data_IF_560457951280
#
_entry.id   IF_560457951280
#
_cell.length_a   1.000
_cell.length_b   1.000
_cell.length_c   1.000
_cell.angle_alpha   90.00
_cell.angle_beta   90.00
_cell.angle_gamma   90.00
#
_symmetry.space_group_name_H-M   'P 1'
#
loop_
_entity.id
_entity.type
_entity.pdbx_description
1 polymer ?
#
# COMPACT_ATOMS: atom_id res chain seq x y z
N UNK A 1 27.81 -83.78 -19.73
CA UNK A 1 27.74 -84.59 -18.38
C UNK A 1 28.96 -84.14 -17.74
N UNK A 2 28.88 -83.59 -16.96
CA UNK A 2 29.73 -82.73 -15.94
C UNK A 2 30.49 -83.29 -15.19
N UNK A 3 31.97 -83.33 -14.66
CA UNK A 3 32.54 -83.13 -13.40
C UNK A 3 33.64 -82.66 -13.64
N UNK A 4 34.23 -81.35 -13.40
CA UNK A 4 35.79 -81.44 -13.02
C UNK A 4 36.00 -80.46 -12.39
N UNK A 5 36.60 -81.05 -10.65
CA UNK A 5 37.06 -80.70 -9.92
C UNK A 5 37.57 -79.62 -9.27
N UNK A 6 37.19 -78.88 -8.41
CA UNK A 6 37.82 -78.18 -7.31
C UNK A 6 38.96 -77.78 -7.17
N UNK A 7 39.37 -76.69 -7.09
CA UNK A 7 41.11 -76.70 -6.85
C UNK A 7 40.92 -75.35 -6.60
N UNK A 8 40.60 -74.61 -4.75
CA UNK A 8 40.52 -73.18 -4.60
C UNK A 8 41.92 -73.23 -3.95
N UNK A 9 42.62 -72.38 -4.68
CA UNK A 9 43.75 -71.56 -4.65
C UNK A 9 43.42 -70.46 -4.03
N UNK A 10 44.11 -69.90 -2.91
CA UNK A 10 44.78 -68.83 -1.61
C UNK A 10 44.88 -67.56 -2.73
N UNK A 11 44.42 -66.67 -2.47
CA UNK A 11 45.04 -65.09 -3.09
C UNK A 11 44.81 -64.45 -1.78
N UNK A 12 46.58 -64.60 -0.91
CA UNK A 12 46.91 -63.63 0.07
C UNK A 12 46.50 -62.17 0.23
N UNK A 13 45.44 -62.18 0.56
CA UNK A 13 45.06 -60.48 0.95
C UNK A 13 45.84 -60.31 1.76
N UNK A 14 46.59 -59.10 1.41
CA UNK A 14 47.74 -58.10 2.43
C UNK A 14 46.45 -57.36 3.39
N UNK A 15 46.58 -57.64 4.86
CA UNK A 15 46.40 -57.07 5.99
C UNK A 15 46.68 -55.66 5.92
N UNK A 16 45.94 -54.55 5.62
CA UNK A 16 46.17 -53.29 5.55
C UNK A 16 45.70 -53.09 6.92
N UNK A 17 46.61 -52.67 7.83
CA UNK A 17 46.80 -52.64 9.75
C UNK A 17 44.90 -50.80 9.56
N UNK A 18 44.15 -51.34 10.63
CA UNK A 18 43.15 -50.14 10.58
C UNK A 18 44.07 -49.15 11.07
N UNK A 19 44.24 -47.99 10.57
CA UNK A 19 44.40 -46.74 10.89
C UNK A 19 43.34 -46.16 11.83
N UNK A 20 43.54 -46.13 12.79
CA UNK A 20 42.55 -45.85 14.28
C UNK A 20 42.68 -44.71 14.28
N UNK A 21 41.73 -43.97 13.17
CA UNK A 21 41.48 -42.15 13.44
C UNK A 21 41.33 -41.53 14.91
N UNK A 22 42.11 -40.94 15.45
CA UNK A 22 41.85 -40.66 16.54
C UNK A 22 41.07 -39.41 17.11
N UNK A 23 39.88 -39.86 17.97
CA UNK A 23 38.69 -39.23 17.95
C UNK A 23 38.62 -37.81 18.00
N UNK A 24 38.10 -37.07 17.55
CA UNK A 24 38.56 -35.58 17.43
C UNK A 24 38.21 -34.81 18.96
N UNK A 25 38.89 -34.09 18.90
CA UNK A 25 39.27 -33.45 20.58
C UNK A 25 37.85 -32.55 20.47
N UNK A 26 37.44 -32.99 21.95
CA UNK A 26 36.14 -32.31 22.24
C UNK A 26 35.45 -30.86 22.13
N UNK A 27 36.97 -29.66 21.99
CA UNK A 27 36.29 -28.68 21.33
C UNK A 27 35.58 -28.18 19.92
N UNK A 28 36.24 -29.08 19.18
CA UNK A 28 35.30 -29.54 17.56
C UNK A 28 34.27 -29.57 17.87
N UNK A 29 33.84 -30.93 18.85
CA UNK A 29 32.10 -30.75 18.86
C UNK A 29 31.68 -30.29 19.39
N UNK A 30 32.04 -29.20 20.50
CA UNK A 30 31.43 -28.08 21.04
C UNK A 30 31.52 -26.88 19.88
N UNK A 31 32.15 -26.31 19.23
CA UNK A 31 31.84 -25.55 18.00
C UNK A 31 31.07 -26.05 17.16
N UNK A 32 30.91 -27.71 16.75
CA UNK A 32 30.09 -27.59 15.43
C UNK A 32 28.66 -27.48 16.05
N UNK A 33 28.50 -27.92 17.09
CA UNK A 33 27.36 -27.43 18.30
C UNK A 33 26.56 -26.52 18.19
N UNK A 34 27.56 -25.30 18.73
CA UNK A 34 27.37 -23.80 18.79
C UNK A 34 27.14 -23.08 17.32
N UNK A 35 28.12 -23.68 16.28
CA UNK A 35 27.32 -23.32 15.02
C UNK A 35 26.44 -23.74 14.35
N UNK A 36 26.06 -24.96 14.52
CA UNK A 36 24.75 -25.40 14.40
C UNK A 36 23.35 -24.62 14.54
N UNK A 37 23.58 -24.53 16.19
CA UNK A 37 22.71 -24.00 17.09
C UNK A 37 22.16 -22.08 16.82
N UNK A 38 23.25 -21.31 16.29
CA UNK A 38 23.66 -20.30 15.42
C UNK A 38 22.84 -19.84 14.03
N UNK A 39 23.54 -21.22 13.16
CA UNK A 39 22.98 -21.29 12.10
C UNK A 39 21.31 -21.64 12.28
N UNK A 40 21.04 -22.47 12.79
CA UNK A 40 19.39 -22.61 12.76
C UNK A 40 18.92 -21.61 13.04
N UNK A 41 19.38 -20.46 14.26
CA UNK A 41 18.91 -19.49 14.93
C UNK A 41 18.77 -18.15 13.53
N UNK A 42 19.96 -17.67 13.21
CA UNK A 42 20.20 -17.29 12.26
C UNK A 42 19.28 -17.08 11.40
N UNK A 43 18.87 -18.79 10.82
CA UNK A 43 18.15 -18.94 9.93
C UNK A 43 16.63 -18.68 9.88
N UNK A 44 15.79 -18.91 11.14
CA UNK A 44 14.69 -18.68 12.13
C UNK A 44 14.43 -16.91 11.92
N UNK A 45 15.63 -16.07 12.61
CA UNK A 45 15.52 -14.87 12.18
C UNK A 45 15.39 -14.60 10.94
N UNK A 46 15.97 -15.22 9.81
CA UNK A 46 15.58 -14.31 8.31
C UNK A 46 14.56 -14.98 7.94
N UNK A 47 13.79 -15.56 8.32
CA UNK A 47 12.64 -16.13 7.86
C UNK A 47 11.88 -15.15 8.69
N UNK A 48 11.65 -14.38 10.06
CA UNK A 48 11.10 -13.95 10.54
C UNK A 48 11.38 -12.06 10.28
N UNK A 49 12.30 -11.86 9.76
CA UNK A 49 12.25 -10.65 9.63
C UNK A 49 12.14 -10.23 7.78
N UNK A 50 11.96 -11.48 6.61
CA UNK A 50 11.43 -11.60 5.14
C UNK A 50 10.10 -11.00 5.01
N UNK A 51 9.16 -12.00 6.32
CA UNK A 51 7.54 -11.68 6.30
C UNK A 51 7.39 -10.50 7.06
N UNK A 52 7.95 -9.47 6.74
CA UNK A 52 7.88 -7.88 7.46
C UNK A 52 7.78 -6.76 6.77
N UNK A 53 7.93 -7.42 5.72
CA UNK A 53 8.30 -6.57 3.97
C UNK A 53 6.88 -6.97 3.02
N UNK A 54 6.08 -7.45 3.30
CA UNK A 54 4.61 -6.89 2.36
C UNK A 54 4.15 -4.73 2.59
N UNK A 55 4.54 -4.29 1.91
CA UNK A 55 4.46 -3.12 1.82
C UNK A 55 4.72 -2.68 0.41
N UNK A 56 4.55 -3.26 -0.70
CA UNK A 56 4.11 -2.49 -1.91
C UNK A 56 2.95 -1.68 -1.63
N UNK A 57 2.64 -0.82 -0.97
CA UNK A 57 1.71 -0.06 -1.18
C UNK A 57 2.03 0.97 -2.35
N UNK A 58 0.88 0.27 -3.26
CA UNK A 58 0.26 0.83 -4.32
C UNK A 58 -0.78 2.23 -3.35
N UNK A 59 -0.19 3.23 -3.63
CA UNK A 59 -1.25 4.02 -2.37
C UNK A 59 -2.57 3.95 -3.00
N UNK A 60 -3.42 3.38 -2.54
CA UNK A 60 -4.95 3.68 -2.62
C UNK A 60 -5.00 4.82 -1.78
N UNK A 61 -5.86 5.93 -1.51
CA UNK A 61 -6.22 6.76 -0.77
C UNK A 61 -7.01 5.55 0.24
N UNK A 62 -6.67 5.82 1.32
CA UNK A 62 -7.26 5.47 2.75
C UNK A 62 -8.31 6.07 2.98
N UNK A 63 -9.66 5.71 2.60
CA UNK A 63 -10.88 5.88 2.43
C UNK A 63 -11.32 5.27 3.88
N UNK A 64 -11.84 6.28 4.53
CA UNK A 64 -12.37 5.41 6.01
C UNK A 64 -14.08 5.77 5.79
N UNK A 65 -14.70 5.06 6.98
CA UNK A 65 -16.44 5.58 6.99
C UNK A 65 -16.53 7.09 7.25
N UNK A 66 -16.73 8.25 6.97
CA UNK A 66 -16.60 9.39 7.16
C UNK A 66 -17.59 9.66 8.99
N UNK A 67 -18.15 8.77 9.12
CA UNK A 67 -18.76 8.71 10.54
C UNK A 67 -17.91 8.00 11.96
N UNK A 68 -16.98 7.94 11.26
CA UNK A 68 -15.74 7.23 12.38
C UNK A 68 -14.07 8.41 12.17
N UNK A 69 -14.36 9.28 11.61
CA UNK A 69 -13.21 10.26 11.44
C UNK A 69 -14.24 12.13 11.69
N UNK A 70 -15.05 11.92 11.86
CA UNK A 70 -15.80 13.44 11.25
C UNK A 70 -17.06 13.28 12.35
N UNK A 71 -17.16 14.60 12.77
CA UNK A 71 -18.28 14.49 14.05
C UNK A 71 -19.48 14.95 13.07
N UNK A 72 -20.56 13.84 14.02
CA UNK A 72 -22.31 14.19 13.50
C UNK A 72 -22.25 15.61 13.04
N UNK A 73 -22.27 16.85 13.69
CA UNK A 73 -23.34 17.76 13.07
C UNK A 73 -22.07 18.33 11.24
N UNK A 74 -21.31 18.25 11.49
CA UNK A 74 -20.08 18.16 10.44
C UNK A 74 -20.75 17.35 9.45
N UNK A 75 -20.94 15.85 9.33
CA UNK A 75 -21.53 15.51 8.19
C UNK A 75 -22.80 15.93 8.06
N UNK A 76 -23.54 16.31 8.62
CA UNK A 76 -24.89 16.80 8.43
C UNK A 76 -24.97 17.99 7.61
N UNK A 77 -24.03 18.85 8.21
CA UNK A 77 -24.01 19.96 7.28
C UNK A 77 -23.10 19.87 5.86
N UNK A 78 -22.06 18.87 5.45
CA UNK A 78 -21.74 17.93 4.48
C UNK A 78 -22.50 17.70 3.61
N UNK A 79 -23.73 16.47 3.81
CA UNK A 79 -24.84 15.97 3.37
C UNK A 79 -25.50 17.26 2.69
N UNK A 80 -25.88 17.89 3.42
CA UNK A 80 -27.37 18.89 3.26
C UNK A 80 -26.56 19.65 2.00
N UNK A 81 -25.57 19.96 2.36
CA UNK A 81 -24.64 20.87 1.31
C UNK A 81 -24.56 20.54 -0.33
N UNK A 82 -24.55 19.01 -0.13
CA UNK A 82 -24.03 18.07 -1.77
C UNK A 82 -24.68 16.79 -2.19
N UNK A 83 -25.81 16.91 -1.46
CA UNK A 83 -27.30 16.28 -1.79
C UNK A 83 -28.53 16.27 -1.54
N UNK A 84 -29.33 15.63 -1.90
CA UNK A 84 -31.03 15.84 -1.37
C UNK A 84 -30.96 14.52 -0.69
N UNK A 85 -30.27 13.55 -1.10
CA UNK A 85 -30.46 12.26 0.02
C UNK A 85 -30.71 12.47 1.12
N UNK A 86 -31.68 11.14 1.60
CA UNK A 86 -31.65 11.08 3.45
C UNK A 86 -30.40 10.99 4.09
N UNK A 87 -30.19 11.86 5.31
CA UNK A 87 -29.25 12.01 5.85
C UNK A 87 -28.59 10.45 6.45
N UNK A 88 -29.30 9.68 6.95
CA UNK A 88 -29.25 8.85 7.22
C UNK A 88 -28.49 7.59 6.34
N UNK A 89 -29.45 7.30 5.25
CA UNK A 89 -28.81 6.51 3.84
C UNK A 89 -27.24 6.92 3.52
N UNK A 90 -27.27 8.95 3.54
CA UNK A 90 -26.20 9.33 3.14
C UNK A 90 -25.12 8.92 4.04
N UNK A 91 -25.30 9.18 5.12
CA UNK A 91 -24.15 8.38 6.03
C UNK A 91 -23.28 7.07 6.48
N UNK A 92 -24.63 5.97 5.90
CA UNK A 92 -24.03 4.80 5.66
C UNK A 92 -22.86 4.46 5.00
N UNK A 93 -22.71 5.12 3.92
CA UNK A 93 -21.96 5.12 2.47
C UNK A 93 -21.44 5.46 2.27
N UNK A 94 -21.39 7.28 3.32
CA UNK A 94 -20.19 8.20 2.64
C UNK A 94 -18.94 7.85 3.33
N UNK A 95 -18.02 8.12 2.09
CA UNK A 95 -16.36 7.50 2.83
C UNK A 95 -15.61 8.99 2.62
N UNK A 96 -14.68 9.40 3.71
CA UNK A 96 -13.93 10.36 3.68
C UNK A 96 -12.26 9.88 3.94
N UNK A 97 -11.34 10.92 3.87
CA UNK A 97 -10.31 10.55 4.00
C UNK A 97 -9.57 12.26 4.31
N UNK A 98 -8.89 12.34 5.32
CA UNK A 98 -8.68 13.62 5.94
C UNK A 98 -7.25 13.60 5.53
N UNK A 99 -6.18 14.81 5.39
CA UNK A 99 -4.79 15.38 5.03
C UNK A 99 -5.18 16.06 6.26
N UNK A 100 -3.32 16.20 6.71
CA UNK A 100 -3.37 16.97 7.68
C UNK A 100 -2.65 18.45 7.04
N UNK A 101 -3.35 19.37 7.45
CA UNK A 101 -2.37 20.84 6.84
C UNK A 101 -1.82 21.05 8.15
N UNK A 102 -1.55 22.65 8.42
CA UNK A 102 -0.68 23.24 9.51
C UNK A 102 -0.99 23.46 10.93
N UNK A 103 -2.34 23.80 10.63
CA UNK A 103 -2.85 23.50 12.69
C UNK A 103 -4.57 23.69 12.25
N UNK A 104 -4.33 22.55 10.95
CA UNK A 104 -6.03 22.05 10.77
C UNK A 104 -5.75 20.77 9.93
N UNK A 105 -7.31 20.28 8.99
CA UNK A 105 -7.24 19.30 8.05
C UNK A 105 -8.32 19.33 7.32
N UNK A 106 -7.75 19.27 5.61
CA UNK A 106 -8.34 18.71 4.80
C UNK A 106 -9.11 17.55 4.93
N UNK A 107 -10.59 17.27 5.03
CA UNK A 107 -11.27 16.22 4.36
C UNK A 107 -11.96 16.16 3.86
N UNK A 108 -11.56 15.42 2.50
CA UNK A 108 -12.05 15.13 1.52
C UNK A 108 -13.55 13.95 1.78
N UNK A 109 -14.73 13.88 1.20
CA UNK A 109 -15.43 13.32 1.14
C UNK A 109 -16.18 12.65 -0.46
N UNK A 110 -16.16 11.48 -0.28
CA UNK A 110 -16.24 10.71 -1.11
C UNK A 110 -18.47 10.38 -1.71
N UNK A 111 -18.89 11.22 -2.87
CA UNK A 111 -19.91 10.79 -2.73
C UNK A 111 -20.41 9.59 -4.00
N UNK A 112 -19.19 8.83 -4.04
CA UNK A 112 -18.94 7.84 -5.25
C UNK A 112 -20.51 6.82 -4.70
N UNK A 113 -21.40 7.07 -4.83
CA UNK A 113 -22.81 6.26 -4.77
C UNK A 113 -23.66 6.46 -6.22
N UNK A 114 -24.53 5.16 -6.83
CA UNK A 114 -24.55 4.67 -8.08
C UNK A 114 -25.73 6.24 -7.91
N UNK A 115 -26.33 6.59 -6.86
CA UNK A 115 -27.21 7.68 -7.03
C UNK A 115 -26.87 8.92 -7.12
N UNK A 116 -25.62 9.36 -6.83
CA UNK A 116 -24.93 10.43 -6.60
C UNK A 116 -24.01 10.66 -8.24
N UNK A 117 -23.78 9.45 -8.65
CA UNK A 117 -23.03 9.62 -9.91
C UNK A 117 -23.34 9.51 -11.42
N UNK A 118 -22.87 10.73 -12.15
CA UNK A 118 -23.52 10.86 -13.00
C UNK A 118 -22.80 10.68 -14.51
N UNK A 119 -23.10 10.76 -15.50
CA UNK A 119 -22.14 11.32 -16.85
C UNK A 119 -21.04 11.92 -16.76
N UNK A 120 -21.00 13.06 -16.22
CA UNK A 120 -19.83 13.49 -15.26
C UNK A 120 -18.77 13.13 -14.71
N UNK A 121 -18.65 12.14 -13.81
CA UNK A 121 -18.30 11.72 -12.98
C UNK A 121 -18.93 11.21 -11.92
N UNK A 122 -18.10 11.18 -10.37
CA UNK A 122 -18.97 11.33 -8.72
C UNK A 122 -18.18 12.49 -8.76
N UNK A 123 -19.42 13.17 -7.55
CA UNK A 123 -18.78 14.08 -7.13
C UNK A 123 -17.86 13.89 -5.71
N UNK A 124 -16.55 15.00 -5.63
CA UNK A 124 -16.31 14.87 -4.34
C UNK A 124 -15.69 16.16 -3.86
N UNK A 125 -16.17 16.22 -2.73
CA UNK A 125 -16.05 17.75 -2.06
C UNK A 125 -15.07 17.64 -0.98
N UNK A 126 -14.61 18.70 -0.49
CA UNK A 126 -13.32 18.67 0.42
C UNK A 126 -13.78 19.85 1.32
N UNK A 127 -13.71 19.84 2.58
CA UNK A 127 -13.98 20.63 3.72
C UNK A 127 -12.84 21.25 4.30
N UNK A 128 -12.58 22.17 4.55
CA UNK A 128 -11.14 23.08 5.97
C UNK A 128 -12.02 22.72 7.23
N UNK A 129 -11.20 21.50 8.03
CA UNK A 129 -11.92 22.02 9.53
C UNK A 129 -10.89 22.33 10.13
N UNK A 130 -11.01 23.10 10.91
CA UNK A 130 -10.25 23.87 12.10
C UNK A 130 -10.79 23.28 13.22
N UNK A 131 -10.15 23.05 14.72
CA UNK A 131 -10.80 23.10 15.82
C UNK A 131 -11.69 24.25 16.33
N UNK A 132 -12.90 23.95 17.11
CA UNK A 132 -13.84 24.96 17.40
C UNK A 132 -14.19 26.07 15.99
N UNK A 133 -14.30 25.76 15.21
CA UNK A 133 -14.61 26.78 13.67
C UNK A 133 -15.78 25.65 13.27
N UNK A 134 -16.63 26.21 11.90
CA UNK A 134 -17.45 25.61 11.53
C UNK A 134 -16.67 25.08 10.33
N UNK A 135 -17.29 24.21 9.51
CA UNK A 135 -16.56 23.18 8.46
C UNK A 135 -16.78 23.93 7.06
N UNK A 136 -15.58 24.34 6.48
CA UNK A 136 -15.89 25.11 5.06
C UNK A 136 -15.75 24.67 4.05
N UNK A 137 -16.55 24.08 3.25
CA UNK A 137 -15.95 23.74 1.66
C UNK A 137 -14.77 24.47 0.88
N UNK A 138 -13.61 23.69 0.46
CA UNK A 138 -12.87 24.45 -0.07
C UNK A 138 -12.55 23.84 -1.62
N UNK A 139 -12.97 22.93 -1.17
CA UNK A 139 -13.09 21.84 -3.00
C UNK A 139 -14.36 21.20 -3.36
N UNK A 140 -14.61 21.13 -4.79
CA UNK A 140 -15.94 20.41 -5.03
C UNK A 140 -15.06 19.99 -6.50
N UNK A 141 -15.90 19.10 -7.22
CA UNK A 141 -15.07 18.45 -8.31
C UNK A 141 -16.19 16.97 -8.64
N UNK A 142 -16.40 16.90 -9.81
CA UNK A 142 -16.79 15.85 -10.39
C UNK A 142 -15.91 15.22 -11.11
N UNK A 143 -15.37 14.14 -10.95
CA UNK A 143 -13.72 12.97 -10.87
C UNK A 143 -14.58 11.85 -11.43
N UNK A 144 -13.71 10.96 -12.41
CA UNK A 144 -13.83 9.95 -13.07
C UNK A 144 -13.23 8.86 -12.12
N UNK A 145 -14.01 8.32 -10.90
CA UNK A 145 -13.19 7.41 -10.14
C UNK A 145 -12.64 5.96 -10.58
N UNK A 146 -12.44 5.68 -12.02
CA UNK A 146 -12.39 4.45 -13.07
C UNK A 146 -11.00 4.80 -13.34
N UNK A 147 -10.22 4.66 -12.62
CA UNK A 147 -8.33 4.47 -13.33
C UNK A 147 -8.01 2.88 -13.24
N UNK A 148 -6.59 2.97 -13.82
CA UNK A 148 -6.13 1.63 -14.22
C UNK A 148 -5.61 1.62 -12.27
N UNK A 149 -5.31 -0.01 -12.48
CA UNK A 149 -5.09 -0.83 -11.21
C UNK A 149 -3.58 0.36 -10.63
N UNK A 150 -3.74 0.23 -9.35
CA UNK A 150 -2.46 0.55 -8.59
C UNK A 150 -2.25 2.27 -9.23
N UNK A 151 -3.51 3.11 -9.05
CA UNK A 151 -3.41 4.55 -9.44
C UNK A 151 -4.51 4.93 -8.85
N UNK A 152 -3.83 5.81 -7.48
CA UNK A 152 -5.21 6.71 -6.63
C UNK A 152 -5.65 7.57 -7.37
N UNK A 153 -6.58 8.16 -6.91
CA UNK A 153 -7.58 9.27 -7.92
C UNK A 153 -6.76 10.47 -6.93
N UNK A 154 -6.94 10.52 -5.73
CA UNK A 154 -6.13 11.38 -4.94
C UNK A 154 -4.81 11.03 -4.18
N UNK A 155 -3.66 12.09 -4.25
CA UNK A 155 -2.68 12.02 -3.61
C UNK A 155 -2.53 13.26 -3.03
N UNK A 156 -1.62 13.69 -2.04
CA UNK A 156 -1.08 14.71 -1.23
C UNK A 156 0.01 15.13 -2.10
N UNK A 157 -0.08 16.22 -2.54
CA UNK A 157 1.03 16.62 -3.17
C UNK A 157 2.06 17.30 -2.46
N UNK A 158 2.90 18.83 -3.06
CA UNK A 158 3.73 19.59 -2.29
C UNK A 158 3.16 20.25 -1.35
N UNK A 159 3.58 20.90 -0.48
CA UNK A 159 3.22 21.88 0.56
C UNK A 159 3.49 22.98 0.56
N UNK A 160 3.15 23.94 -0.25
CA UNK A 160 3.73 25.44 -0.44
C UNK A 160 3.72 26.15 0.42
N UNK A 161 3.56 25.43 1.48
CA UNK A 161 3.95 26.69 2.81
C UNK A 161 2.30 27.45 2.78
N UNK A 162 1.23 26.56 2.62
CA UNK A 162 -0.02 27.00 2.44
C UNK A 162 -0.46 26.17 3.78
N UNK A 163 -1.71 26.98 4.13
CA UNK A 163 -2.43 26.32 5.59
C UNK A 163 -2.96 24.77 4.84
N UNK A 164 -3.36 24.46 4.08
CA UNK A 164 -3.66 22.55 3.64
C UNK A 164 -2.60 22.80 2.45
N UNK A 165 -2.49 21.41 1.99
CA UNK A 165 -1.48 20.70 1.58
C UNK A 165 -2.13 20.79 0.02
N UNK A 166 -1.44 20.93 -1.17
CA UNK A 166 -1.69 20.73 -2.56
C UNK A 166 -2.12 19.32 -3.08
N UNK A 167 -2.98 19.13 -3.49
CA UNK A 167 -4.07 17.68 -3.87
C UNK A 167 -3.60 17.44 -5.22
N UNK A 168 -2.58 16.35 -5.75
CA UNK A 168 -3.03 15.56 -6.82
C UNK A 168 -4.02 14.69 -7.24
N UNK A 169 -4.57 14.97 -8.12
CA UNK A 169 -5.80 13.99 -8.54
C UNK A 169 -5.45 13.45 -9.78
N UNK A 170 -5.28 12.24 -10.16
CA UNK A 170 -5.43 12.06 -11.40
C UNK A 170 -6.82 11.07 -12.11
N UNK A 171 -6.83 11.51 -13.64
CA UNK A 171 -7.82 11.58 -14.73
C UNK A 171 -7.42 10.85 -15.73
N UNK A 172 -8.58 9.84 -16.17
CA UNK A 172 -8.34 9.29 -17.63
C UNK A 172 -8.85 10.97 -18.77
N UNK A 173 -7.71 10.28 -19.30
CA UNK A 173 -8.26 11.59 -20.76
C UNK A 173 -8.15 10.96 -22.31
N UNK A 174 -9.31 10.04 -22.56
CA UNK A 174 -8.72 8.87 -23.65
C UNK A 174 -8.32 7.92 -22.45
N UNK A 175 -7.19 7.08 -23.58
CA UNK A 175 -6.66 6.19 -23.02
C UNK A 175 -4.99 6.70 -22.06
N UNK A 176 -5.05 8.29 -22.02
CA UNK A 176 -3.79 8.67 -21.61
C UNK A 176 -4.23 9.06 -19.98
N UNK A 177 -2.99 9.06 -19.12
CA UNK A 177 -3.92 9.16 -17.33
C UNK A 177 -3.18 10.98 -17.57
N UNK A 178 -3.77 12.02 -16.66
CA UNK A 178 -3.54 13.43 -16.92
C UNK A 178 -3.92 13.30 -15.14
N UNK A 179 -2.68 14.07 -14.59
CA UNK A 179 -2.40 14.89 -13.24
C UNK A 179 -3.18 16.00 -13.24
N UNK A 180 -3.95 16.56 -12.62
CA UNK A 180 -4.27 17.86 -12.25
C UNK A 180 -3.60 18.23 -11.02
N UNK A 181 -3.06 18.97 -11.03
CA UNK A 181 -2.52 19.88 -9.22
C UNK A 181 -3.08 21.04 -8.65
N UNK A 182 -4.05 20.64 -7.71
CA UNK A 182 -4.73 21.95 -7.34
C UNK A 182 -4.31 22.15 -5.83
N UNK A 183 -4.18 23.15 -5.80
CA UNK A 183 -3.28 24.11 -4.53
C UNK A 183 -4.55 25.28 -3.47
N UNK A 184 -4.43 24.90 -2.54
CA UNK A 184 -5.18 26.22 -1.97
C UNK A 184 -5.04 27.55 -1.73
N UNK A 185 -5.82 28.65 -2.11
CA UNK A 185 -5.21 29.79 -2.08
C UNK A 185 -5.46 30.69 -1.08
N UNK A 186 -6.01 30.32 -0.03
CA UNK A 186 -6.30 30.97 1.25
C UNK A 186 -7.88 31.14 1.34
N UNK A 187 -8.78 30.90 0.21
CA UNK A 187 -10.00 30.59 0.05
C UNK A 187 -10.59 29.18 -0.65
N UNK A 188 -9.82 28.83 -1.77
CA UNK A 188 -10.61 27.34 -2.26
C UNK A 188 -9.20 26.91 -3.08
N UNK A 189 -9.59 25.82 -3.64
CA UNK A 189 -8.48 25.00 -4.04
C UNK A 189 -8.92 25.32 -5.78
N UNK A 190 -7.85 25.60 -6.03
CA UNK A 190 -7.37 25.91 -7.44
C UNK A 190 -6.65 24.93 -8.23
N UNK A 191 -6.60 25.32 -9.85
CA UNK A 191 -6.04 23.71 -10.62
C UNK A 191 -4.82 25.24 -10.88
N UNK A 192 -3.66 24.79 -10.21
CA UNK A 192 -2.11 25.19 -10.90
C UNK A 192 -1.40 24.76 -12.11
N UNK A 193 -2.17 23.17 -12.02
CA UNK A 193 -1.21 22.85 -13.32
C UNK A 193 -2.11 21.24 -14.03
N UNK A 194 -1.60 20.86 -15.13
CA UNK A 194 -2.34 20.12 -15.46
C UNK A 194 -1.08 19.76 -16.88
N UNK A 195 -0.92 18.03 -16.47
CA UNK A 195 0.13 17.25 -17.60
C UNK A 195 -0.58 16.32 -17.48
N UNK A 196 -0.02 15.41 -19.08
CA UNK A 196 -0.51 14.63 -19.22
C UNK A 196 0.75 13.43 -19.12
N UNK A 197 0.58 12.54 -18.45
CA UNK A 197 1.44 11.75 -17.97
C UNK A 197 1.73 10.88 -19.26
N UNK A 198 2.77 10.72 -19.60
CA UNK A 198 3.20 9.84 -20.93
C UNK A 198 3.02 8.36 -20.65
N UNK A 199 2.83 7.62 -21.33
CA UNK A 199 2.68 6.50 -21.65
C UNK A 199 3.86 5.52 -21.82
N UNK A 200 4.55 5.18 -20.57
CA UNK A 200 5.33 3.95 -20.82
C UNK A 200 4.88 2.70 -20.19
N UNK A 201 3.92 2.33 -21.39
CA UNK A 201 4.00 0.80 -21.17
C UNK A 201 4.40 0.17 -21.92
N UNK A 202 5.70 -0.60 -20.88
CA UNK A 202 6.46 -1.75 -21.17
C UNK A 202 5.56 -2.65 -21.83
N UNK A 203 5.42 -2.79 -23.14
CA UNK A 203 4.94 -3.81 -23.88
C UNK A 203 5.84 -5.14 -23.27
N UNK A 204 5.54 -5.88 -22.49
CA UNK A 204 5.76 -7.26 -22.52
C UNK A 204 5.49 -8.05 -23.73
N UNK A 205 6.51 -8.10 -24.20
CA UNK A 205 6.27 -8.72 -25.79
C UNK A 205 6.79 -10.78 -25.19
#
# INVERSE_FOLDING_TARGET
MTDSASKLASTQQQELSPSTIPAPPHWLWQLGYWFRVGFSLFLLLSVLIGVASCSSSAATVPWQKATAIVSEPVLEQVIQANTDLDIAQAKENLLAWTVDGKDSKLTLFNFNTPKLCGALGCLYAGYWLRENQPAVEVFQNYLNPNLPANKPLFQVGENRGQALPCLEVLQMEGDRLRQLNYCFNGDRYQLINSQILAHRLIKSY
#
